data_IF_519155996344
#
_entry.id   IF_519155996344
#
_cell.length_a   1.000
_cell.length_b   1.000
_cell.length_c   1.000
_cell.angle_alpha   90.00
_cell.angle_beta   90.00
_cell.angle_gamma   90.00
#
_symmetry.space_group_name_H-M   'P 1'
#
loop_
_entity.id
_entity.type
_entity.pdbx_description
1 polymer ?
#
# COMPACT_ATOMS: atom_id res chain seq x y z
N UNK A 1 68.91 -26.48 6.03
CA UNK A 1 67.22 -26.12 7.28
C UNK A 1 67.00 -24.71 7.23
N UNK A 2 65.42 -24.55 6.45
CA UNK A 2 64.74 -24.18 6.61
C UNK A 2 64.47 -22.82 7.18
N UNK A 3 63.50 -22.25 5.99
CA UNK A 3 62.60 -20.84 5.98
C UNK A 3 62.41 -20.18 7.62
N UNK A 4 62.53 -18.75 7.82
CA UNK A 4 61.28 -18.31 8.54
C UNK A 4 61.02 -17.01 7.77
N UNK A 5 59.85 -16.91 7.22
CA UNK A 5 59.09 -15.80 6.53
C UNK A 5 58.68 -14.52 7.34
N UNK A 6 58.98 -13.13 6.70
CA UNK A 6 58.55 -11.95 7.29
C UNK A 6 56.99 -12.05 7.71
N UNK A 7 56.37 -11.99 9.10
CA UNK A 7 54.90 -11.61 9.27
C UNK A 7 54.54 -10.46 9.15
N UNK A 8 54.61 -10.01 8.25
CA UNK A 8 53.51 -8.95 7.81
C UNK A 8 52.39 -8.83 8.17
N UNK A 9 52.01 -8.35 9.68
CA UNK A 9 50.87 -8.63 10.10
C UNK A 9 50.12 -7.85 9.14
N UNK A 10 49.17 -8.57 8.74
CA UNK A 10 47.90 -8.42 7.47
C UNK A 10 46.50 -8.12 8.90
N UNK A 11 46.88 -6.98 9.19
CA UNK A 11 45.11 -6.90 9.91
C UNK A 11 44.10 -6.28 8.93
N UNK A 12 43.56 -7.79 8.46
CA UNK A 12 42.24 -7.92 7.27
C UNK A 12 41.10 -7.40 8.03
N UNK A 13 40.90 -6.18 7.96
CA UNK A 13 39.92 -5.62 8.95
C UNK A 13 38.76 -6.78 7.71
N UNK A 14 38.03 -7.52 8.29
CA UNK A 14 36.78 -8.70 7.73
C UNK A 14 35.58 -7.27 8.11
N UNK A 15 36.04 -6.71 6.56
CA UNK A 15 34.66 -5.94 6.16
C UNK A 15 33.51 -7.00 6.02
N UNK A 16 32.53 -7.60 6.57
CA UNK A 16 31.85 -8.45 6.39
C UNK A 16 31.05 -8.05 5.21
N UNK A 17 30.78 -8.38 4.06
CA UNK A 17 30.53 -7.76 3.04
C UNK A 17 29.01 -7.68 3.28
N UNK A 18 28.82 -5.63 3.09
CA UNK A 18 27.76 -5.23 3.34
C UNK A 18 26.58 -5.56 2.06
N UNK A 19 26.09 -6.84 2.58
CA UNK A 19 24.81 -6.77 1.32
C UNK A 19 23.94 -6.04 1.40
N UNK A 20 24.85 -4.27 0.76
CA UNK A 20 23.26 -3.00 0.87
C UNK A 20 22.98 -3.73 -0.70
N UNK A 21 22.36 -4.39 -0.48
CA UNK A 21 21.14 -4.89 -1.46
C UNK A 21 21.21 -3.72 -2.95
N UNK A 22 22.18 -4.16 -3.35
CA UNK A 22 22.21 -3.28 -4.62
C UNK A 22 21.07 -2.92 -5.53
N UNK A 23 20.17 -3.76 -5.98
CA UNK A 23 19.04 -3.34 -6.70
C UNK A 23 18.40 -2.31 -6.55
N UNK A 24 18.57 -1.73 -5.28
CA UNK A 24 17.84 -0.48 -4.80
C UNK A 24 18.13 0.64 -5.13
N UNK A 25 19.89 0.30 -5.85
CA UNK A 25 20.59 1.70 -6.36
C UNK A 25 20.58 2.06 -7.59
N UNK A 26 20.54 0.96 -8.42
CA UNK A 26 20.20 0.82 -9.55
C UNK A 26 19.46 2.06 -10.43
N UNK A 27 20.01 3.10 -11.30
CA UNK A 27 19.54 4.22 -11.85
C UNK A 27 18.18 3.74 -12.53
N UNK A 28 17.97 2.70 -13.27
CA UNK A 28 17.48 1.92 -14.17
C UNK A 28 15.56 1.87 -12.67
N UNK A 29 14.49 2.33 -13.05
CA UNK A 29 13.67 2.53 -12.07
C UNK A 29 12.66 1.17 -12.57
N UNK A 30 12.48 1.19 -13.89
CA UNK A 30 11.87 -0.47 -13.79
C UNK A 30 12.78 -1.83 -13.49
N UNK A 31 14.19 -1.90 -13.52
CA UNK A 31 14.89 -2.89 -12.65
C UNK A 31 14.53 -2.16 -11.47
N UNK A 32 14.91 -1.06 -10.44
CA UNK A 32 14.53 -1.28 -9.49
C UNK A 32 13.00 -1.79 -8.99
N UNK A 33 12.07 -1.38 -9.55
CA UNK A 33 10.36 -1.86 -9.50
C UNK A 33 10.31 -3.39 -9.69
N UNK A 34 10.84 -3.91 -10.70
CA UNK A 34 10.71 -5.21 -10.54
C UNK A 34 11.32 -6.35 -9.56
N UNK A 35 12.73 -5.65 -9.39
CA UNK A 35 13.41 -5.79 -7.84
C UNK A 35 12.19 -6.04 -6.41
N UNK A 36 11.94 -4.82 -6.34
CA UNK A 36 11.24 -4.74 -5.25
C UNK A 36 9.69 -5.97 -5.49
N UNK A 37 9.44 -6.12 -6.80
CA UNK A 37 8.08 -6.88 -6.61
C UNK A 37 8.73 -8.28 -6.81
N UNK A 38 9.88 -8.99 -7.13
CA UNK A 38 10.16 -9.92 -6.70
C UNK A 38 10.61 -10.27 -5.49
N UNK A 39 11.08 -9.33 -4.55
CA UNK A 39 11.67 -9.05 -3.26
C UNK A 39 9.99 -9.66 -2.18
N UNK A 40 8.56 -8.22 -2.61
CA UNK A 40 7.55 -8.62 -2.02
C UNK A 40 6.64 -10.07 -2.66
N UNK A 41 7.06 -11.08 -3.35
CA UNK A 41 6.66 -12.07 -4.01
C UNK A 41 7.62 -13.48 -2.81
N UNK A 42 8.55 -12.90 -2.60
CA UNK A 42 10.10 -14.05 -2.25
C UNK A 42 10.33 -14.22 -0.83
N UNK A 43 10.26 -12.80 -0.23
CA UNK A 43 10.82 -12.41 1.11
C UNK A 43 9.68 -12.17 2.02
N UNK A 44 10.15 -12.38 3.42
CA UNK A 44 9.57 -11.79 4.25
C UNK A 44 9.32 -11.34 5.43
N UNK A 45 10.93 -10.89 5.41
CA UNK A 45 11.85 -10.39 6.23
C UNK A 45 10.79 -8.73 6.80
N UNK A 46 10.77 -8.03 7.52
CA UNK A 46 10.27 -7.47 7.75
C UNK A 46 10.61 -5.95 7.50
N UNK A 47 12.52 -5.96 7.83
CA UNK A 47 13.43 -4.95 7.50
C UNK A 47 13.46 -4.86 6.34
N UNK A 48 13.07 -5.82 5.58
CA UNK A 48 13.59 -5.63 3.95
C UNK A 48 12.16 -5.61 3.44
N UNK A 49 11.14 -5.92 3.65
CA UNK A 49 10.07 -5.27 2.81
C UNK A 49 9.52 -3.90 3.46
N UNK A 50 10.03 -3.36 4.49
CA UNK A 50 10.52 -2.19 4.35
C UNK A 50 11.00 -1.02 3.60
N UNK A 51 12.09 -1.16 3.50
CA UNK A 51 12.89 -0.99 2.77
C UNK A 51 12.27 -1.07 0.94
N UNK A 52 12.01 -1.93 0.76
CA UNK A 52 11.23 -2.05 -0.55
C UNK A 52 9.97 -1.18 -0.27
N UNK A 53 9.19 -0.90 -0.03
CA UNK A 53 7.72 -0.17 0.35
C UNK A 53 8.05 1.47 0.35
N UNK A 54 9.59 1.56 1.00
CA UNK A 54 9.74 2.59 0.79
C UNK A 54 10.31 3.44 -0.70
N UNK A 55 11.00 2.23 -1.21
CA UNK A 55 11.93 2.28 -2.02
C UNK A 55 10.56 2.88 -3.30
N UNK A 56 9.72 1.98 -3.49
CA UNK A 56 8.39 2.23 -4.34
C UNK A 56 7.63 3.64 -3.86
N UNK A 57 7.81 3.56 -2.50
CA UNK A 57 7.36 5.22 -2.84
C UNK A 57 7.65 6.58 -3.23
N UNK A 58 8.97 5.86 -3.09
CA UNK A 58 10.06 6.96 -3.54
C UNK A 58 10.08 6.79 -5.27
N UNK A 59 9.99 5.87 -5.86
CA UNK A 59 9.68 5.66 -7.55
C UNK A 59 8.15 6.36 -7.99
N UNK A 60 7.23 5.92 -6.98
CA UNK A 60 5.89 6.49 -7.30
C UNK A 60 5.74 7.58 -7.28
N UNK A 61 6.55 8.76 -7.05
CA UNK A 61 6.26 9.98 -6.93
C UNK A 61 6.84 10.74 -8.41
N UNK A 62 7.13 9.73 -9.23
CA UNK A 62 7.55 9.97 -10.74
C UNK A 62 6.45 9.72 -11.63
N UNK A 63 5.95 10.15 -12.85
CA UNK A 63 5.08 9.54 -13.24
C UNK A 63 5.46 8.30 -14.43
N UNK A 64 6.62 8.57 -14.52
CA UNK A 64 7.24 7.06 -15.18
C UNK A 64 6.93 5.89 -14.39
N UNK A 65 7.34 6.22 -12.94
CA UNK A 65 7.43 5.30 -11.76
C UNK A 65 5.72 4.76 -12.08
N UNK A 66 4.81 5.46 -12.37
CA UNK A 66 3.59 4.90 -12.01
C UNK A 66 2.99 4.52 -13.44
N UNK A 67 3.13 4.91 -14.56
CA UNK A 67 2.94 3.70 -15.38
C UNK A 67 3.77 2.87 -15.20
N UNK A 68 5.15 2.46 -14.96
CA UNK A 68 5.79 1.17 -14.69
C UNK A 68 4.77 0.41 -13.81
N UNK A 69 4.25 0.99 -12.75
CA UNK A 69 3.86 0.21 -12.00
C UNK A 69 1.80 -0.18 -12.24
N UNK A 70 1.36 0.16 -13.40
CA UNK A 70 0.58 -0.10 -13.90
C UNK A 70 0.48 -1.36 -15.10
N UNK A 71 1.82 -1.42 -15.33
CA UNK A 71 2.49 -1.86 -16.65
C UNK A 71 2.71 -3.46 -16.27
N UNK A 72 3.25 -3.24 -14.77
CA UNK A 72 2.97 -4.33 -13.89
C UNK A 72 2.13 -5.41 -13.46
N UNK A 73 1.12 -4.60 -13.57
CA UNK A 73 -0.09 -4.88 -12.65
C UNK A 73 0.42 -4.88 -11.06
N UNK A 74 1.37 -3.90 -10.45
CA UNK A 74 2.09 -4.35 -9.61
C UNK A 74 1.07 -4.23 -8.16
N UNK A 75 0.09 -3.51 -8.71
CA UNK A 75 -1.26 -3.94 -7.20
C UNK A 75 -1.46 -4.94 -6.51
N UNK A 76 -1.44 -6.19 -7.37
CA UNK A 76 -1.15 -7.73 -7.13
C UNK A 76 -0.03 -8.16 -6.55
N UNK A 77 1.21 -7.62 -6.60
CA UNK A 77 2.18 -7.67 -5.73
C UNK A 77 2.13 -7.13 -4.23
N UNK A 78 0.90 -5.63 -3.85
CA UNK A 78 1.17 -4.85 -2.73
C UNK A 78 -0.24 -6.07 -2.19
N UNK A 79 -1.59 -5.96 -2.60
CA UNK A 79 -2.10 -7.07 -1.77
C UNK A 79 -2.51 -7.53 -0.70
N UNK A 80 -1.08 -8.94 -0.56
CA UNK A 80 -1.19 -9.64 0.52
C UNK A 80 -0.51 -8.92 1.74
N UNK A 81 -0.11 -7.63 1.05
CA UNK A 81 0.52 -6.93 2.68
C UNK A 81 -1.01 -6.24 3.30
N UNK A 82 -2.16 -6.03 2.45
CA UNK A 82 -3.36 -5.30 2.70
C UNK A 82 -4.05 -6.32 3.64
N UNK A 83 -3.64 -7.01 4.32
CA UNK A 83 -4.77 -7.85 5.43
C UNK A 83 -4.42 -7.65 6.95
N UNK A 84 -5.17 -7.91 7.74
CA UNK A 84 -5.25 -8.37 8.99
C UNK A 84 -3.85 -9.01 9.74
N UNK A 85 -3.55 -9.76 8.84
CA UNK A 85 -2.41 -11.07 9.11
C UNK A 85 -0.75 -10.28 8.97
N UNK A 86 -0.74 -8.85 8.64
CA UNK A 86 0.33 -8.49 8.07
C UNK A 86 0.53 -7.62 9.36
N UNK A 87 1.94 -7.06 9.60
CA UNK A 87 2.41 -6.50 10.66
C UNK A 87 2.02 -5.32 9.96
N UNK A 88 1.45 -3.95 11.17
CA UNK A 88 0.86 -3.11 11.02
C UNK A 88 2.07 -1.87 10.44
N UNK A 89 3.55 -1.98 10.88
CA UNK A 89 4.13 -0.87 10.14
C UNK A 89 4.03 -1.35 8.26
N UNK A 90 3.92 -2.49 7.99
CA UNK A 90 4.07 -3.17 6.68
C UNK A 90 2.48 -2.89 6.18
N UNK A 91 1.54 -2.83 6.60
CA UNK A 91 0.50 -2.54 6.41
C UNK A 91 0.27 -0.81 5.96
N UNK A 92 0.51 -0.08 6.88
CA UNK A 92 0.81 1.46 6.20
C UNK A 92 1.59 2.16 5.25
N UNK A 93 3.03 0.98 5.43
CA UNK A 93 3.62 1.27 4.21
C UNK A 93 3.14 0.80 2.85
N UNK A 94 2.24 -0.69 2.79
CA UNK A 94 1.46 -0.86 1.63
C UNK A 94 -0.18 0.41 1.04
N UNK A 95 -0.22 0.18 1.94
CA UNK A 95 -1.21 1.67 1.82
C UNK A 95 -0.72 2.65 1.84
N UNK A 96 0.28 3.55 1.78
CA UNK A 96 0.94 4.29 1.01
C UNK A 96 1.25 4.39 -0.11
N UNK A 97 2.04 2.99 -0.73
CA UNK A 97 2.43 2.63 -1.64
C UNK A 97 0.84 3.14 -2.76
N UNK A 98 -0.23 2.19 -2.17
CA UNK A 98 -1.50 2.65 -3.18
C UNK A 98 -1.89 3.71 -3.10
N UNK A 99 -2.22 4.77 -2.39
CA UNK A 99 -2.41 5.91 -2.11
C UNK A 99 -1.50 6.99 -2.79
N UNK A 100 -0.19 6.35 -3.31
CA UNK A 100 0.44 6.97 -4.12
C UNK A 100 -0.23 7.13 -5.55
N UNK A 101 -0.61 5.81 -6.01
CA UNK A 101 -1.43 5.87 -7.40
C UNK A 101 -2.86 6.29 -7.14
N UNK A 102 -3.56 6.77 -6.63
CA UNK A 102 -4.32 7.00 -6.08
C UNK A 102 -4.32 8.88 -6.42
N UNK A 103 -3.28 9.60 -6.11
CA UNK A 103 -3.11 10.69 -6.52
C UNK A 103 -3.84 11.48 -7.83
N UNK A 104 -3.99 11.96 -7.79
CA UNK A 104 -4.75 13.03 -9.32
C UNK A 104 -3.41 13.13 -10.06
N UNK A 105 -3.87 12.59 -11.20
CA UNK A 105 -2.64 12.07 -12.92
C UNK A 105 -3.48 11.59 -13.44
N UNK A 106 -3.11 11.67 -14.87
CA UNK A 106 -3.50 11.27 -15.78
C UNK A 106 -4.16 9.78 -15.99
N UNK A 107 -2.98 9.09 -15.14
CA UNK A 107 -3.34 7.75 -14.63
C UNK A 107 -4.03 6.94 -13.71
N UNK A 108 -4.57 7.90 -13.26
CA UNK A 108 -5.81 7.67 -12.00
C UNK A 108 -6.77 6.69 -12.47
N UNK A 109 -7.90 6.89 -13.68
CA UNK A 109 -8.74 5.92 -14.03
C UNK A 109 -7.92 4.65 -13.69
N UNK A 110 -6.89 4.74 -15.29
CA UNK A 110 -6.58 3.19 -14.99
C UNK A 110 -6.07 2.26 -13.90
N UNK A 111 -5.51 3.14 -12.99
CA UNK A 111 -5.44 2.86 -11.57
C UNK A 111 -6.71 2.08 -10.76
N UNK A 112 -7.42 2.96 -10.74
CA UNK A 112 -8.75 3.15 -10.02
C UNK A 112 -9.49 1.29 -10.56
N UNK A 113 -9.74 1.45 -12.27
CA UNK A 113 -10.20 0.29 -13.20
C UNK A 113 -9.46 -0.74 -12.74
N UNK A 114 -7.86 -1.07 -12.64
CA UNK A 114 -6.91 -2.06 -11.54
C UNK A 114 -8.01 -2.79 -10.13
N UNK A 115 -7.87 -1.65 -9.45
CA UNK A 115 -8.67 -2.01 -7.89
C UNK A 115 -10.19 -2.74 -8.20
N UNK A 116 -11.05 -1.92 -8.98
CA UNK A 116 -12.27 -2.37 -9.13
C UNK A 116 -12.11 -3.69 -9.32
N UNK A 117 -12.00 -4.46 -8.48
CA UNK A 117 -12.01 -6.19 -8.40
C UNK A 117 -11.91 -6.59 -7.27
N UNK A 118 -12.32 -8.07 -7.20
CA UNK A 118 -12.85 -8.67 -6.15
C UNK A 118 -11.59 -9.01 -4.88
N UNK A 119 -10.14 -9.18 -5.80
CA UNK A 119 -9.05 -9.19 -4.90
C UNK A 119 -8.57 -7.88 -4.37
N UNK A 120 -8.53 -6.85 -4.34
CA UNK A 120 -8.48 -5.43 -3.91
C UNK A 120 -9.52 -5.65 -3.27
N UNK A 121 -10.85 -5.53 -3.28
CA UNK A 121 -12.13 -5.30 -2.35
C UNK A 121 -11.77 -6.34 -1.12
N UNK A 122 -11.39 -7.72 -1.43
CA UNK A 122 -11.61 -8.74 -0.41
C UNK A 122 -9.72 -8.10 0.61
N UNK A 123 -9.10 -7.55 0.18
CA UNK A 123 -7.52 -7.02 1.11
C UNK A 123 -7.94 -5.93 1.71
N UNK A 124 -8.71 -5.06 1.07
CA UNK A 124 -9.16 -3.49 1.86
C UNK A 124 -10.37 -3.94 2.98
N UNK A 125 -11.51 -4.77 2.92
CA UNK A 125 -12.23 -5.23 3.46
C UNK A 125 -11.99 -5.26 4.87
N UNK A 126 -10.46 -6.51 4.43
CA UNK A 126 -9.66 -7.19 5.78
C UNK A 126 -8.83 -6.20 6.54
N UNK A 127 -8.14 -5.15 5.77
CA UNK A 127 -7.53 -4.12 6.45
C UNK A 127 -8.32 -3.32 7.30
N UNK A 128 -9.62 -2.88 6.57
CA UNK A 128 -10.91 -1.87 7.42
C UNK A 128 -11.16 -2.73 8.88
N UNK A 129 -11.62 -4.02 8.67
CA UNK A 129 -11.80 -4.50 10.11
C UNK A 129 -11.06 -4.97 11.15
N UNK A 130 -9.72 -4.57 10.69
CA UNK A 130 -8.82 -5.38 11.61
C UNK A 130 -8.76 -4.26 12.35
N UNK A 131 -8.89 -4.68 14.27
CA UNK A 131 -8.59 -3.69 15.45
C UNK A 131 -7.73 -3.15 15.09
N UNK A 132 -6.45 -3.48 14.71
CA UNK A 132 -5.20 -3.28 14.45
C UNK A 132 -4.57 -1.66 13.36
N UNK A 133 -6.04 -1.81 12.86
CA UNK A 133 -5.50 -0.52 12.02
C UNK A 133 -6.29 0.76 12.39
N UNK A 134 -4.64 1.70 12.49
CA UNK A 134 -4.73 2.90 13.07
C UNK A 134 -6.32 3.83 12.02
N UNK A 135 -6.35 5.20 12.56
CA UNK A 135 -7.33 5.92 12.53
C UNK A 135 -5.98 6.73 10.87
N UNK A 136 -5.04 6.61 10.88
CA UNK A 136 -4.25 7.46 9.99
C UNK A 136 -4.22 6.28 8.13
N UNK A 137 -4.01 5.36 8.64
CA UNK A 137 -3.93 3.82 7.37
C UNK A 137 -5.41 4.24 7.38
N UNK A 138 -6.63 4.20 7.92
CA UNK A 138 -7.55 4.26 7.81
C UNK A 138 -8.25 5.34 6.86
N UNK A 139 -7.85 6.69 6.94
CA UNK A 139 -7.94 7.99 6.57
C UNK A 139 -7.40 7.72 4.62
N UNK A 140 -6.06 7.20 4.84
CA UNK A 140 -5.49 6.91 3.57
C UNK A 140 -6.61 5.99 2.93
N UNK A 141 -6.80 4.97 3.59
CA UNK A 141 -7.54 3.97 2.77
C UNK A 141 -9.11 4.71 2.25
N UNK A 142 -9.64 5.24 3.08
CA UNK A 142 -10.88 6.47 2.76
C UNK A 142 -10.67 7.03 1.92
N UNK A 143 -9.57 7.48 1.54
CA UNK A 143 -9.12 8.57 0.06
C UNK A 143 -9.81 7.47 -1.15
N UNK A 144 -8.84 6.31 -1.49
CA UNK A 144 -9.07 5.51 -2.15
C UNK A 144 -9.93 4.83 -2.08
N UNK A 145 -10.85 4.61 -1.31
CA UNK A 145 -12.64 3.97 -0.93
C UNK A 145 -13.46 4.86 -1.51
N UNK A 146 -12.68 6.53 -1.52
CA UNK A 146 -14.43 7.52 -1.70
C UNK A 146 -14.05 7.70 -3.67
N UNK A 147 -12.85 7.42 -4.18
CA UNK A 147 -13.06 7.31 -5.29
C UNK A 147 -13.43 6.17 -6.17
N UNK A 148 -13.41 4.93 -5.47
CA UNK A 148 -13.85 3.84 -6.00
C UNK A 148 -15.27 4.10 -5.62
N UNK A 149 -15.97 4.69 -4.72
CA UNK A 149 -17.53 4.57 -4.68
C UNK A 149 -18.24 5.49 -5.49
N UNK A 150 -17.37 6.67 -6.27
CA UNK A 150 -18.09 7.17 -7.54
C UNK A 150 -18.33 6.44 -8.72
N UNK A 151 -17.58 4.99 -8.62
CA UNK A 151 -17.97 4.15 -10.14
C UNK A 151 -18.76 3.59 -9.64
N UNK A 152 -19.88 3.76 -10.93
CA UNK A 152 -21.24 3.16 -10.77
C UNK A 152 -20.61 1.34 -10.40
N UNK A 153 -19.86 0.55 -11.18
CA UNK A 153 -19.83 -0.95 -11.69
C UNK A 153 -19.59 -1.45 -10.17
N UNK A 154 -19.14 -1.05 -9.18
CA UNK A 154 -18.22 -1.29 -8.22
C UNK A 154 -19.22 -1.50 -6.81
N UNK A 155 -20.54 -0.76 -7.41
CA UNK A 155 -21.26 -0.77 -5.90
C UNK A 155 -21.35 -2.53 -5.57
N UNK A 156 -21.57 -3.37 -6.85
CA UNK A 156 -21.82 -4.87 -6.41
C UNK A 156 -20.53 -5.04 -6.27
N UNK A 157 -19.36 -4.70 -5.81
CA UNK A 157 -18.07 -5.54 -4.89
C UNK A 157 -18.18 -4.75 -3.60
N UNK A 158 -18.76 -3.18 -3.29
CA UNK A 158 -19.13 -2.75 -1.72
C UNK A 158 -20.29 -3.91 -1.23
N UNK A 159 -21.14 -4.36 -2.04
CA UNK A 159 -21.79 -4.78 -1.20
C UNK A 159 -22.08 -5.98 -1.02
N UNK A 160 -20.83 -7.15 -1.90
CA UNK A 160 -20.11 -8.36 -2.21
C UNK A 160 -19.73 -8.36 -0.78
N UNK A 161 -18.54 -7.51 -0.52
CA UNK A 161 -18.04 -7.54 0.63
C UNK A 161 -18.09 -6.86 2.12
N UNK A 162 -19.67 -6.24 2.20
CA UNK A 162 -20.61 -5.70 3.37
C UNK A 162 -19.34 -4.52 3.46
N UNK A 163 -18.64 -3.70 2.54
CA UNK A 163 -17.82 -3.21 3.32
C UNK A 163 -18.61 -1.19 3.54
N UNK A 164 -19.61 -1.12 2.58
CA UNK A 164 -20.14 0.40 3.38
C UNK A 164 -21.01 -0.26 4.68
N UNK A 165 -21.53 -1.29 5.51
CA UNK A 165 -21.67 -1.06 6.38
C UNK A 165 -20.71 -1.36 7.60
N UNK A 166 -19.52 -1.98 6.91
CA UNK A 166 -18.45 -1.66 7.90
C UNK A 166 -17.96 0.01 7.84
N UNK A 167 -18.17 0.31 7.19
CA UNK A 167 -17.46 1.81 6.96
C UNK A 167 -18.43 2.78 7.65
N UNK A 168 -19.74 2.13 7.60
CA UNK A 168 -20.91 2.88 8.00
C UNK A 168 -20.70 2.87 10.10
N UNK A 169 -19.98 1.33 10.43
CA UNK A 169 -19.95 1.26 11.80
C UNK A 169 -18.45 2.18 12.51
N UNK A 170 -17.48 2.33 11.09
CA UNK A 170 -16.38 3.35 11.36
C UNK A 170 -16.59 4.19 11.78
N UNK A 171 -17.57 5.17 10.79
CA UNK A 171 -18.43 6.74 10.68
C UNK A 171 -18.82 7.00 11.90
N UNK A 172 -19.71 5.55 13.00
CA UNK A 172 -20.36 6.00 13.73
C UNK A 172 -19.01 6.06 15.34
N UNK A 173 -18.06 5.58 15.42
CA UNK A 173 -17.05 5.43 15.75
C UNK A 173 -15.65 6.31 15.89
N UNK A 174 -16.03 7.35 14.56
CA UNK A 174 -14.87 8.11 14.30
C UNK A 174 -14.62 9.25 15.00
N UNK A 175 -13.64 9.52 15.84
CA UNK A 175 -13.47 10.81 16.58
C UNK A 175 -13.84 11.59 16.02
N UNK A 176 -14.37 12.90 16.38
CA UNK A 176 -14.70 14.62 15.93
C UNK A 176 -13.50 14.70 15.33
N UNK A 177 -12.66 14.92 16.02
CA UNK A 177 -11.19 15.11 15.76
C UNK A 177 -10.61 15.01 14.10
N UNK A 178 -10.70 13.69 14.19
CA UNK A 178 -10.58 13.34 12.78
C UNK A 178 -11.52 13.74 11.58
N UNK A 179 -11.76 14.73 11.64
CA UNK A 179 -12.48 15.26 10.68
C UNK A 179 -12.15 14.71 9.11
N UNK A 180 -11.08 14.54 8.48
CA UNK A 180 -10.70 14.11 7.20
C UNK A 180 -11.45 12.52 6.85
N UNK A 181 -11.06 11.83 7.72
CA UNK A 181 -11.23 10.55 7.78
C UNK A 181 -12.86 10.49 7.81
N UNK A 182 -13.40 11.26 9.12
CA UNK A 182 -14.88 11.66 8.99
C UNK A 182 -15.71 11.86 7.43
N UNK A 183 -14.64 12.89 7.33
CA UNK A 183 -15.15 13.48 5.61
C UNK A 183 -15.66 12.38 4.49
N UNK A 184 -14.36 11.99 4.30
CA UNK A 184 -13.94 10.67 3.60
C UNK A 184 -15.38 9.35 3.51
N UNK A 185 -15.35 9.17 4.89
CA UNK A 185 -16.56 7.59 5.42
C UNK A 185 -18.06 8.88 4.89
N UNK A 186 -18.09 9.53 5.17
CA UNK A 186 -19.45 10.31 5.17
C UNK A 186 -19.72 10.56 3.13
N UNK A 187 -18.31 10.86 2.42
CA UNK A 187 -18.70 10.64 0.68
C UNK A 187 -19.11 9.22 0.76
N UNK A 188 -18.01 8.47 0.82
CA UNK A 188 -18.56 6.91 0.48
C UNK A 188 -19.93 6.55 1.01
N UNK A 189 -20.47 7.11 2.19
CA UNK A 189 -21.37 6.46 2.28
C UNK A 189 -22.58 7.33 1.49
N UNK A 190 -22.46 8.74 1.29
CA UNK A 190 -23.27 9.29 0.54
C UNK A 190 -23.48 8.78 -1.21
N UNK A 191 -22.15 8.30 -1.92
CA UNK A 191 -22.20 7.63 -3.20
C UNK A 191 -22.85 6.30 -3.10
N UNK A 192 -22.80 5.83 -1.74
CA UNK A 192 -23.23 4.15 -2.05
C UNK A 192 -25.02 4.30 -1.42
N UNK A 193 -25.85 5.77 -0.97
CA UNK A 193 -27.06 5.95 -0.46
C UNK A 193 -27.08 5.29 0.44
N UNK A 194 -26.09 4.95 1.40
CA UNK A 194 -26.32 4.61 2.42
C UNK A 194 -26.25 5.17 3.90
N UNK A 195 -26.12 6.61 3.39
CA UNK A 195 -26.78 8.14 4.85
C UNK A 195 -28.10 8.15 4.48
N UNK A 196 -29.42 7.68 5.64
CA UNK A 196 -30.54 8.21 5.44
C UNK A 196 -30.35 9.42 5.65
N UNK A 197 -30.90 10.16 4.17
CA UNK A 197 -31.34 12.09 4.71
C UNK A 197 -32.78 11.54 5.46
N UNK A 198 -31.90 12.22 6.78
CA UNK A 198 -33.32 13.05 7.41
C UNK A 198 -34.20 13.67 6.74
N UNK A 199 -35.03 12.93 6.30
CA UNK A 199 -36.32 13.78 5.71
C UNK A 199 -36.95 14.13 7.11
N UNK A 200 -36.53 15.39 7.30
CA UNK A 200 -37.69 16.63 7.99
C UNK A 200 -39.00 16.75 7.52
N UNK A 201 -39.44 15.99 8.26
CA UNK A 201 -41.38 15.92 8.08
C UNK A 201 -41.20 16.56 9.10
#
# INVERSE_FOLDING_TARGET
MINTTLQHSLTTTEVKPQKQNSFFRSTNTEVRMLSCFVILKTLHQVDMLAQVFDQLKRDLKDERGRETFLEYSATQAVLPFMTYKTNKALLGSAVDVMLQMAMESPLLASYLDLCSCESWFRAVTSSVRSPTTDNSTLEKLSIILQKLSKIKGNRKLFETFSLGRILQEKYRECDPDNSFLSLNLRSILFNLNLLKTSTTT
#
